data_IF_582227265215
#
_entry.id   IF_582227265215
#
_cell.length_a   1.000
_cell.length_b   1.000
_cell.length_c   1.000
_cell.angle_alpha   90.00
_cell.angle_beta   90.00
_cell.angle_gamma   90.00
#
_symmetry.space_group_name_H-M   'P 1'
#
loop_
_entity.id
_entity.type
_entity.pdbx_description
1 polymer ?
#
# COMPACT_ATOMS: atom_id res chain seq x y z
N UNK A 1 6.79 -8.67 -24.53
CA UNK A 1 5.54 -8.21 -23.24
C UNK A 1 4.73 -6.76 -23.07
N UNK A 2 3.98 -6.79 -23.60
CA UNK A 2 3.54 -4.95 -22.94
C UNK A 2 2.68 -5.20 -21.66
N UNK A 3 3.18 -3.83 -21.01
CA UNK A 3 2.71 -3.61 -19.30
C UNK A 3 1.85 -1.98 -19.73
N UNK A 4 1.34 -1.60 -19.05
CA UNK A 4 0.48 -0.77 -18.57
C UNK A 4 0.81 -0.04 -17.24
N UNK A 5 1.09 1.00 -17.04
CA UNK A 5 1.21 1.97 -15.96
C UNK A 5 0.07 3.00 -15.82
N UNK A 6 -0.69 3.44 -14.68
CA UNK A 6 -1.56 4.35 -14.71
C UNK A 6 -1.32 4.56 -13.36
N UNK A 7 -1.46 5.99 -12.87
CA UNK A 7 -1.63 6.92 -11.93
C UNK A 7 -3.14 6.50 -11.38
N UNK A 8 -3.25 6.37 -10.27
CA UNK A 8 -4.81 6.31 -9.44
C UNK A 8 -4.34 7.09 -8.31
N UNK A 9 -5.08 8.24 -8.50
CA UNK A 9 -4.24 9.57 -7.30
C UNK A 9 -6.09 9.54 -6.08
N UNK A 10 -5.07 9.13 -4.90
CA UNK A 10 -5.83 8.71 -3.49
C UNK A 10 -5.85 9.67 -2.49
N UNK A 11 -6.77 10.97 -3.17
CA UNK A 11 -6.27 11.89 -1.73
C UNK A 11 -4.85 12.55 -2.40
N UNK A 12 -4.03 12.78 -1.46
CA UNK A 12 -2.63 13.51 -1.97
C UNK A 12 -1.47 12.40 -1.74
N UNK A 13 -2.00 11.27 -2.10
CA UNK A 13 -1.00 10.25 -2.27
C UNK A 13 -1.30 9.74 -3.54
N UNK A 14 0.00 9.85 -4.54
CA UNK A 14 -0.16 9.13 -5.87
C UNK A 14 0.02 7.40 -5.86
N UNK A 15 -1.29 7.08 -5.91
CA UNK A 15 -1.02 5.54 -6.26
C UNK A 15 -0.87 4.83 -7.55
N UNK A 16 -0.18 3.78 -7.68
CA UNK A 16 -0.23 3.43 -8.93
C UNK A 16 -0.74 2.01 -9.44
N UNK A 17 -1.28 1.60 -10.63
CA UNK A 17 -1.66 0.50 -11.00
C UNK A 17 -0.50 0.18 -12.18
N UNK A 18 -0.20 -1.18 -11.80
CA UNK A 18 0.81 -1.70 -13.12
C UNK A 18 0.44 -2.55 -13.44
N UNK A 19 0.26 -3.04 -14.80
CA UNK A 19 -0.61 -4.61 -15.18
C UNK A 19 0.35 -4.82 -16.47
N UNK A 20 0.71 -6.33 -16.28
CA UNK A 20 1.37 -7.38 -17.23
C UNK A 20 1.07 -8.41 -17.36
N UNK A 21 1.64 -9.34 -16.81
CA UNK A 21 1.93 -10.53 -16.60
C UNK A 21 1.19 -11.29 -15.25
N UNK A 22 1.72 -9.92 -14.38
CA UNK A 22 0.94 -9.47 -13.04
C UNK A 22 0.37 -8.07 -12.67
N UNK A 23 -0.62 -8.43 -12.11
CA UNK A 23 -1.35 -7.21 -11.82
C UNK A 23 -0.71 -6.82 -10.28
N UNK A 24 0.23 -5.53 -10.16
CA UNK A 24 0.53 -4.70 -9.13
C UNK A 24 0.19 -3.20 -8.93
N UNK A 25 -0.36 -3.46 -7.75
CA UNK A 25 -1.11 -1.66 -6.80
C UNK A 25 -0.10 -1.27 -5.92
N UNK A 26 0.70 0.34 -6.33
CA UNK A 26 2.04 0.71 -5.53
C UNK A 26 1.19 1.93 -4.65
N UNK A 27 1.55 1.22 -3.28
CA UNK A 27 1.13 2.14 -2.03
C UNK A 27 -0.49 2.16 -1.91
N UNK A 28 -1.38 2.85 -1.09
CA UNK A 28 -2.78 2.71 -0.70
C UNK A 28 -3.70 3.54 -0.44
N UNK A 29 -2.57 4.85 -0.19
CA UNK A 29 -3.77 6.08 -0.09
C UNK A 29 -3.52 6.15 1.64
N UNK A 30 -4.48 7.23 1.55
CA UNK A 30 -4.86 7.69 2.83
C UNK A 30 -6.15 6.94 3.82
N UNK A 31 -6.48 6.86 4.75
CA UNK A 31 -7.22 6.16 5.26
C UNK A 31 -8.55 6.84 4.32
N UNK A 32 -9.83 5.81 4.47
CA UNK A 32 -11.26 6.86 3.51
C UNK A 32 -11.12 6.47 1.63
N UNK A 33 -9.71 6.34 1.71
CA UNK A 33 -10.10 6.23 -0.33
C UNK A 33 -10.24 5.03 -0.64
N UNK A 34 -11.02 4.29 0.08
CA UNK A 34 -11.59 2.72 -1.12
C UNK A 34 -12.21 3.62 -1.69
N UNK A 35 -13.18 4.24 -1.85
CA UNK A 35 -14.45 4.66 -2.91
C UNK A 35 -13.55 5.58 -3.97
N UNK A 36 -12.61 6.53 -4.36
CA UNK A 36 -11.93 6.77 -5.02
C UNK A 36 -11.33 5.40 -5.64
N UNK A 37 -10.37 4.70 -4.74
CA UNK A 37 -9.38 3.48 -5.52
C UNK A 37 -10.81 2.40 -6.74
N UNK A 38 -12.03 2.64 -5.81
CA UNK A 38 -13.15 1.59 -7.07
C UNK A 38 -13.66 2.26 -8.02
N UNK A 39 -13.65 3.84 -7.96
CA UNK A 39 -14.23 4.21 -8.90
C UNK A 39 -12.50 4.67 -9.89
N UNK A 40 -11.80 4.44 -9.66
CA UNK A 40 -10.62 4.56 -10.48
C UNK A 40 -10.36 2.96 -11.05
N UNK A 41 -10.75 1.97 -10.65
CA UNK A 41 -10.62 0.96 -11.03
C UNK A 41 -11.78 0.11 -12.14
N UNK A 42 -12.35 1.01 -11.79
CA UNK A 42 -13.74 1.18 -12.68
C UNK A 42 -13.62 1.60 -13.67
N UNK A 43 -12.94 2.53 -14.10
CA UNK A 43 -12.64 3.51 -14.95
C UNK A 43 -11.57 3.10 -15.91
N UNK A 44 -10.84 2.15 -15.22
CA UNK A 44 -9.19 1.55 -16.20
C UNK A 44 -9.76 -0.02 -16.53
N UNK A 45 -11.32 -0.07 -16.26
CA UNK A 45 -11.70 -1.49 -16.41
C UNK A 45 -10.75 -2.75 -15.88
N UNK A 46 -10.50 -2.43 -14.34
CA UNK A 46 -9.87 -3.39 -13.50
C UNK A 46 -10.78 -3.77 -12.66
N UNK A 47 -11.01 -5.42 -12.22
CA UNK A 47 -11.48 -5.86 -11.09
C UNK A 47 -10.22 -5.87 -10.15
N UNK A 48 -10.69 -5.40 -8.78
CA UNK A 48 -9.37 -5.19 -7.89
C UNK A 48 -9.22 -6.44 -7.80
N UNK A 49 -9.49 -7.88 -8.03
CA UNK A 49 -9.45 -9.33 -7.65
C UNK A 49 -8.44 -9.39 -8.82
N UNK A 50 -7.71 -8.77 -9.60
CA UNK A 50 -6.80 -9.04 -10.95
C UNK A 50 -5.85 -8.49 -9.92
N UNK A 51 -5.61 -7.59 -9.41
CA UNK A 51 -4.67 -7.36 -7.89
C UNK A 51 -3.66 -8.61 -7.14
N UNK A 52 -2.41 -8.92 -7.79
CA UNK A 52 -1.72 -10.05 -7.08
C UNK A 52 -1.27 -9.52 -5.63
N UNK A 53 -0.84 -8.21 -5.95
CA UNK A 53 -0.01 -7.64 -5.12
C UNK A 53 0.44 -6.11 -4.68
N UNK A 54 0.24 -5.84 -3.84
CA UNK A 54 -0.03 -4.29 -2.88
C UNK A 54 1.74 -3.94 -2.48
N UNK A 55 2.16 -3.25 -3.03
CA UNK A 55 3.87 -3.16 -2.69
C UNK A 55 3.61 -1.31 -2.06
N UNK A 56 3.95 -1.41 -0.77
CA UNK A 56 3.53 0.15 0.65
C UNK A 56 5.46 0.37 0.16
N UNK A 57 5.52 1.53 -0.75
CA UNK A 57 6.75 2.38 -0.66
C UNK A 57 7.36 3.09 0.71
N UNK A 58 6.67 2.90 1.65
CA UNK A 58 7.52 3.43 3.15
C UNK A 58 6.29 3.59 4.27
N UNK A 59 6.44 3.98 5.12
CA UNK A 59 5.47 3.80 6.35
C UNK A 59 4.92 5.29 6.34
N UNK A 60 4.45 6.20 5.69
CA UNK A 60 3.81 6.74 6.08
C UNK A 60 2.36 7.13 6.05
N UNK A 61 1.18 7.13 6.74
CA UNK A 61 -0.14 6.86 7.04
C UNK A 61 -1.16 7.32 5.74
N UNK A 62 -0.57 8.00 4.95
CA UNK A 62 -1.02 8.87 3.90
C UNK A 62 -0.73 8.24 2.47
N UNK A 63 0.25 6.86 2.68
CA UNK A 63 0.60 5.62 1.66
C UNK A 63 -0.20 4.36 2.03
N UNK A 64 -0.13 4.07 3.46
CA UNK A 64 -0.78 2.81 3.65
C UNK A 64 -1.81 2.41 4.54
N UNK A 65 -2.22 3.89 4.72
CA UNK A 65 -3.74 4.24 5.35
C UNK A 65 -4.98 2.99 5.03
N UNK A 66 -4.98 3.51 3.49
CA UNK A 66 -6.32 2.56 3.01
C UNK A 66 -5.91 1.10 2.44
N UNK A 67 -4.50 0.97 2.59
CA UNK A 67 -3.95 -0.42 2.15
C UNK A 67 -5.11 -1.85 2.81
N UNK A 68 -5.04 -1.95 3.52
CA UNK A 68 -5.83 -3.31 4.36
C UNK A 68 -7.26 -3.15 3.91
N UNK A 69 -7.31 -1.88 3.43
CA UNK A 69 -9.14 -1.95 2.72
C UNK A 69 -9.16 -2.30 1.15
N UNK A 70 -8.31 -1.85 0.38
CA UNK A 70 -7.89 -2.74 -1.10
C UNK A 70 -7.64 -3.73 -0.80
N UNK A 71 -6.52 -4.05 0.15
CA UNK A 71 -6.39 -5.84 0.16
C UNK A 71 -7.36 -6.91 0.33
N UNK A 72 -8.20 -6.90 1.25
CA UNK A 72 -9.44 -7.44 1.55
C UNK A 72 -10.62 -7.48 0.56
N UNK A 73 -10.34 -6.16 -0.88
CA UNK A 73 -10.96 -6.04 -1.85
C UNK A 73 -10.61 -7.09 -2.67
N UNK A 74 -9.20 -6.65 -2.53
CA UNK A 74 -8.73 -7.71 -4.04
C UNK A 74 -7.88 -9.18 -3.62
N UNK A 75 -8.23 -9.27 -2.40
CA UNK A 75 -6.98 -10.70 -1.94
C UNK A 75 -5.91 -10.01 -1.91
N UNK A 76 -5.25 -9.30 -2.25
CA UNK A 76 -4.05 -9.23 -2.87
C UNK A 76 -2.82 -9.28 -1.52
N UNK A 77 -1.51 -9.84 -2.00
CA UNK A 77 -0.14 -9.93 -0.88
C UNK A 77 -0.27 -8.50 -0.11
N UNK A 78 0.37 -8.15 0.77
CA UNK A 78 0.84 -6.46 1.04
C UNK A 78 2.47 -6.92 1.39
N UNK A 79 3.28 -6.29 0.53
CA UNK A 79 4.49 -5.90 1.19
C UNK A 79 5.15 -4.59 1.33
N UNK A 80 5.75 -4.44 2.14
CA UNK A 80 6.14 -2.80 3.10
C UNK A 80 7.90 -3.07 2.68
N UNK A 81 8.39 -1.45 1.95
CA UNK A 81 9.48 -1.10 2.58
C UNK A 81 9.66 -0.67 3.33
N UNK A 82 11.01 -1.15 4.76
CA UNK A 82 10.86 -0.77 5.52
C UNK A 82 12.76 -0.33 6.02
N UNK A 83 12.97 1.21 5.84
CA UNK A 83 14.27 1.54 5.77
C UNK A 83 14.84 1.16 7.74
N UNK A 84 15.89 0.95 8.37
CA UNK A 84 16.24 0.75 9.25
C UNK A 84 17.37 1.72 9.40
N UNK A 85 18.19 1.68 10.57
CA UNK A 85 19.04 2.86 10.78
C UNK A 85 19.55 2.32 9.64
N UNK A 86 20.81 3.23 9.60
CA UNK A 86 21.92 3.24 8.47
C UNK A 86 21.71 2.68 7.05
N UNK A 87 20.27 3.30 6.72
CA UNK A 87 19.54 3.10 5.14
C UNK A 87 20.06 1.56 4.90
N UNK A 88 19.62 0.74 5.88
CA UNK A 88 19.51 -0.85 5.48
C UNK A 88 17.68 -1.24 5.13
N UNK A 89 17.48 -1.22 3.70
CA UNK A 89 16.26 -1.28 3.18
C UNK A 89 15.69 -2.91 3.72
N UNK A 90 14.57 -2.94 4.03
CA UNK A 90 14.37 -4.55 3.34
C UNK A 90 12.94 -4.14 3.15
N UNK A 91 12.15 -5.28 2.34
CA UNK A 91 10.76 -5.62 2.23
C UNK A 91 10.17 -6.80 2.98
N UNK A 92 8.91 -6.41 3.91
CA UNK A 92 8.40 -7.47 4.62
C UNK A 92 7.05 -7.52 4.38
N UNK A 93 6.72 -8.56 4.58
CA UNK A 93 5.02 -9.01 4.63
C UNK A 93 4.28 -8.26 5.49
N UNK A 94 2.90 -7.77 5.14
CA UNK A 94 2.54 -7.37 5.86
C UNK A 94 1.20 -8.13 6.39
N UNK A 95 0.76 -8.41 7.45
CA UNK A 95 -0.31 -9.40 7.84
C UNK A 95 -1.60 -8.80 8.02
N UNK A 96 -2.78 -9.11 8.13
CA UNK A 96 -3.86 -8.48 9.13
C UNK A 96 -3.58 -8.11 10.41
N UNK A 97 -3.77 -7.01 10.73
CA UNK A 97 -3.74 -6.89 12.56
C UNK A 97 -2.20 -6.52 13.03
N UNK A 98 -1.21 -7.00 12.07
CA UNK A 98 0.32 -6.57 12.75
C UNK A 98 0.15 -5.26 12.85
N UNK A 99 0.28 -4.68 13.99
CA UNK A 99 0.72 -2.94 13.85
C UNK A 99 2.32 -2.68 12.88
N UNK A 100 1.75 -2.15 11.89
CA UNK A 100 2.55 -1.55 11.23
C UNK A 100 3.33 -0.85 11.83
N UNK A 101 4.96 -1.49 11.38
CA UNK A 101 6.05 -0.79 11.89
C UNK A 101 6.89 0.21 10.90
N UNK A 102 5.00 1.21 10.68
CA UNK A 102 5.74 2.76 10.32
C UNK A 102 6.15 3.38 11.03
N UNK A 103 7.10 3.41 11.52
CA UNK A 103 7.95 4.60 12.29
C UNK A 103 9.47 4.19 12.48
N UNK A 104 9.97 4.13 11.30
CA UNK A 104 11.32 4.12 11.17
C UNK A 104 11.92 5.55 11.56
N UNK A 105 11.72 6.30 12.00
CA UNK A 105 11.52 7.92 12.59
C UNK A 105 11.49 8.01 14.17
N UNK A 106 12.20 8.12 14.92
CA UNK A 106 11.94 8.46 16.55
C UNK A 106 10.70 9.33 16.51
N UNK A 107 9.12 8.86 16.88
CA UNK A 107 8.63 10.16 17.94
C UNK A 107 8.70 9.82 19.64
N UNK A 108 8.84 10.16 20.42
CA UNK A 108 8.80 10.22 22.45
C UNK A 108 7.49 9.33 21.75
N UNK A 109 7.04 8.00 22.47
CA UNK A 109 6.21 7.47 23.14
C UNK A 109 7.21 6.21 24.17
N UNK A 110 7.22 6.57 25.18
CA UNK A 110 7.97 5.82 26.57
C UNK A 110 6.78 4.58 26.59
N UNK A 111 6.97 3.22 26.24
CA UNK A 111 5.89 2.20 26.46
C UNK A 111 6.44 2.42 28.32
N UNK A 112 5.75 2.82 28.78
CA UNK A 112 5.79 2.23 30.37
C UNK A 112 5.07 0.56 30.34
N UNK A 113 6.15 -0.25 30.90
CA UNK A 113 5.53 -1.58 31.20
C UNK A 113 4.45 -2.23 31.99
N UNK A 114 3.37 -2.87 31.54
CA UNK A 114 2.60 -3.67 32.14
C UNK A 114 2.61 -4.72 31.06
#
# INVERSE_FOLDING_TARGET
MNFSFHRVPLGIDNCFLLRGEHTIFIDGGAPGGLNSFVKHMQQLNVDPQQIELIILTHGHIDHFGGADRIRQRSGAEVFQLVIGGGFNGRIIRVDSGLRRRAQGVRHHQKIKGI
#
